data_IF_976244533735
#
_entry.id   IF_976244533735
#
_cell.length_a   1.000
_cell.length_b   1.000
_cell.length_c   1.000
_cell.angle_alpha   90.00
_cell.angle_beta   90.00
_cell.angle_gamma   90.00
#
_symmetry.space_group_name_H-M   'P 1'
#
loop_
_entity.id
_entity.type
_entity.pdbx_description
1 polymer ?
#
# COMPACT_ATOMS: atom_id res chain seq x y z
N UNK A 1 -4.13 6.89 14.18
CA UNK A 1 -2.76 6.19 13.69
C UNK A 1 -1.80 7.19 15.30
N UNK A 2 -1.07 6.01 16.14
CA UNK A 2 -0.68 7.10 17.09
C UNK A 2 0.63 8.17 16.11
N UNK A 3 0.64 9.43 17.16
CA UNK A 3 1.20 10.44 16.39
C UNK A 3 2.52 9.80 17.85
N UNK A 4 3.42 8.95 17.22
CA UNK A 4 4.38 8.58 18.07
C UNK A 4 5.50 9.89 18.58
N UNK A 5 5.70 9.97 19.87
CA UNK A 5 6.98 11.59 20.23
C UNK A 5 8.02 11.85 19.22
N UNK A 6 8.52 10.15 19.09
CA UNK A 6 9.54 10.31 17.93
C UNK A 6 9.18 11.08 16.66
N UNK A 7 9.68 11.87 15.77
CA UNK A 7 10.11 12.35 14.96
C UNK A 7 11.25 11.57 14.35
N UNK A 8 10.60 11.29 12.58
CA UNK A 8 11.29 9.58 11.93
C UNK A 8 10.75 8.56 11.79
N UNK A 9 11.21 7.65 11.28
CA UNK A 9 11.28 6.19 11.24
C UNK A 9 11.73 5.39 12.73
N UNK A 10 10.64 4.82 13.47
CA UNK A 10 10.99 4.53 14.73
C UNK A 10 10.28 3.01 14.97
N UNK A 11 10.76 2.52 15.56
CA UNK A 11 10.71 0.92 15.54
C UNK A 11 8.97 0.34 16.50
N UNK A 12 8.85 2.11 16.73
CA UNK A 12 7.33 2.16 17.69
C UNK A 12 5.81 2.35 16.46
N UNK A 13 6.79 3.01 15.02
CA UNK A 13 5.74 3.19 13.93
C UNK A 13 5.59 1.99 13.01
N UNK A 14 4.45 1.52 12.85
CA UNK A 14 3.61 0.66 11.63
C UNK A 14 4.36 1.20 10.52
N UNK A 15 4.82 0.26 9.99
CA UNK A 15 4.84 0.33 8.40
C UNK A 15 3.86 -0.12 7.29
N UNK A 16 3.38 0.97 6.54
CA UNK A 16 2.62 0.12 5.60
C UNK A 16 2.67 0.50 4.00
N UNK A 17 3.30 -0.77 3.19
CA UNK A 17 3.86 -0.66 1.95
C UNK A 17 2.24 -0.49 1.59
N UNK A 18 2.41 0.16 0.21
CA UNK A 18 1.58 0.60 -0.77
C UNK A 18 2.52 0.52 -2.42
N UNK A 19 1.57 0.26 -3.11
CA UNK A 19 1.70 0.03 -4.71
C UNK A 19 0.66 0.14 -5.10
N UNK A 20 0.40 1.28 -6.46
CA UNK A 20 -0.53 1.84 -7.04
C UNK A 20 -0.21 1.53 -8.76
N UNK A 21 -0.96 1.04 -9.39
CA UNK A 21 -0.70 1.26 -10.93
C UNK A 21 -1.51 2.12 -11.57
N UNK A 22 -1.40 2.62 -13.03
CA UNK A 22 -1.90 4.03 -13.52
C UNK A 22 -3.56 3.41 -14.00
N UNK A 23 -3.74 2.25 -13.69
CA UNK A 23 -5.56 1.95 -14.20
C UNK A 23 -6.52 2.20 -12.80
N UNK A 24 -5.43 1.96 -11.46
CA UNK A 24 -5.89 2.26 -10.30
C UNK A 24 -5.69 1.25 -9.27
N UNK A 25 -5.43 0.38 -9.71
CA UNK A 25 -5.36 -0.92 -8.80
C UNK A 25 -4.68 -0.46 -7.84
N UNK A 26 -4.89 -1.46 -6.63
CA UNK A 26 -4.15 -0.54 -5.29
C UNK A 26 -3.62 -1.82 -4.56
N UNK A 27 -2.55 -1.67 -3.81
CA UNK A 27 -2.16 -2.77 -3.13
C UNK A 27 -1.54 -2.47 -2.03
N UNK A 28 -2.46 -2.43 -0.87
CA UNK A 28 -1.88 -2.02 0.59
C UNK A 28 -1.98 -3.03 1.49
N UNK A 29 -0.81 -3.29 2.45
CA UNK A 29 -0.32 -4.01 3.45
C UNK A 29 0.89 -3.99 4.27
N UNK A 30 0.13 -4.22 5.94
CA UNK A 30 1.29 -3.47 6.49
C UNK A 30 2.69 -4.65 6.21
N UNK A 31 4.02 -3.90 6.77
CA UNK A 31 5.77 -4.58 6.15
C UNK A 31 5.67 -4.45 7.78
N UNK A 32 5.81 -4.08 8.56
CA UNK A 32 6.64 -4.41 9.72
C UNK A 32 6.40 -2.90 10.67
N UNK A 33 7.83 -2.85 11.40
CA UNK A 33 7.84 -1.87 12.12
C UNK A 33 9.04 -1.56 12.37
N UNK A 34 9.06 0.02 12.25
CA UNK A 34 9.61 0.85 11.79
C UNK A 34 10.67 1.07 10.07
N UNK A 35 11.88 0.76 10.25
CA UNK A 35 12.15 0.79 8.64
C UNK A 35 11.94 -0.55 8.13
N UNK A 36 10.93 -0.81 6.58
CA UNK A 36 11.02 -1.25 5.91
C UNK A 36 12.26 -1.71 4.80
N UNK A 37 12.55 -3.45 5.29
CA UNK A 37 13.73 -3.92 4.74
C UNK A 37 12.94 -4.88 2.95
N UNK A 38 14.05 -4.24 2.12
CA UNK A 38 13.93 -5.30 0.92
C UNK A 38 12.93 -6.23 0.57
N UNK A 39 12.93 -7.24 2.24
CA UNK A 39 12.98 -8.67 1.83
C UNK A 39 11.29 -8.42 2.15
N UNK A 40 11.14 -6.92 3.30
CA UNK A 40 9.74 -7.40 4.01
C UNK A 40 8.87 -6.96 2.60
N UNK A 41 9.02 -6.03 1.72
CA UNK A 41 8.73 -5.51 0.65
C UNK A 41 8.10 -6.77 -0.38
N UNK A 42 9.15 -7.30 -0.86
CA UNK A 42 9.25 -8.94 -1.20
C UNK A 42 7.94 -9.89 -0.94
N UNK A 43 7.87 -9.95 0.66
CA UNK A 43 6.50 -10.68 1.11
C UNK A 43 5.29 -10.02 1.11
N UNK A 44 5.18 -8.92 0.90
CA UNK A 44 3.97 -8.19 1.08
C UNK A 44 3.33 -7.94 -0.28
N UNK A 45 3.80 -7.17 -0.88
CA UNK A 45 3.77 -6.82 -2.70
C UNK A 45 4.52 -7.60 -3.51
N UNK A 46 5.41 -8.33 -3.33
CA UNK A 46 6.06 -8.77 -4.23
C UNK A 46 5.11 -9.80 -5.59
N UNK A 47 4.20 -10.70 -5.29
CA UNK A 47 3.18 -11.10 -5.80
C UNK A 47 2.50 -10.42 -7.00
N UNK A 48 2.24 -8.99 -6.38
CA UNK A 48 1.17 -8.19 -7.36
C UNK A 48 1.77 -7.63 -8.30
N UNK A 49 3.28 -7.76 -8.01
CA UNK A 49 3.98 -6.65 -9.08
C UNK A 49 4.55 -7.79 -10.62
N UNK A 50 3.78 -7.37 -11.50
CA UNK A 50 4.06 -7.97 -13.18
C UNK A 50 5.75 -7.76 -12.95
N UNK A 51 6.65 -8.89 -13.30
CA UNK A 51 8.20 -9.04 -13.72
C UNK A 51 8.78 -8.05 -14.75
N UNK A 52 7.33 -7.97 -15.87
CA UNK A 52 7.93 -6.63 -16.61
C UNK A 52 7.58 -5.07 -16.54
N UNK A 53 6.60 -5.23 -15.77
CA UNK A 53 6.49 -3.23 -14.69
C UNK A 53 7.61 -2.93 -15.07
N UNK A 54 7.33 -1.43 -14.76
CA UNK A 54 8.31 -0.06 -14.38
C UNK A 54 8.01 0.14 -12.96
N UNK A 55 8.82 -0.58 -11.89
CA UNK A 55 8.79 0.20 -10.73
C UNK A 55 8.89 1.40 -10.46
N UNK A 56 7.99 2.52 -10.02
CA UNK A 56 8.68 3.67 -10.05
C UNK A 56 8.57 4.19 -8.34
N UNK A 57 10.01 4.82 -7.43
CA UNK A 57 9.70 4.91 -6.24
C UNK A 57 10.21 5.99 -5.72
N UNK A 58 10.59 6.76 -4.19
CA UNK A 58 11.66 7.97 -3.81
C UNK A 58 12.88 7.07 -3.90
N UNK A 59 13.72 7.82 -3.48
CA UNK A 59 15.15 7.38 -3.65
C UNK A 59 15.57 6.70 -2.60
N UNK A 60 14.73 6.06 -1.59
CA UNK A 60 15.34 4.77 -0.77
C UNK A 60 15.75 3.37 -0.72
N UNK A 61 17.10 3.53 0.00
CA UNK A 61 17.30 2.29 -0.48
C UNK A 61 16.96 1.01 -0.52
N UNK A 62 16.26 0.66 0.25
CA UNK A 62 15.39 -0.75 0.20
C UNK A 62 14.45 -0.69 -1.10
N UNK A 63 14.04 -0.17 -1.82
CA UNK A 63 13.22 0.17 -3.03
C UNK A 63 13.70 -0.47 -4.31
N UNK A 64 15.23 0.29 -4.17
CA UNK A 64 16.48 -0.36 -4.97
C UNK A 64 17.03 -1.72 -5.02
N UNK A 65 17.09 -2.08 -3.68
CA UNK A 65 17.67 -3.16 -3.03
C UNK A 65 16.60 -3.98 -3.47
N UNK A 66 15.11 -3.85 -3.69
CA UNK A 66 13.82 -4.84 -3.90
C UNK A 66 13.80 -5.06 -5.36
N UNK A 67 13.83 -4.27 -6.15
CA UNK A 67 13.62 -4.03 -7.45
C UNK A 67 15.15 -5.03 -8.28
N UNK A 68 16.42 -4.36 -7.84
CA UNK A 68 17.59 -5.60 -8.29
C UNK A 68 17.20 -7.07 -7.87
N UNK A 69 16.68 -7.44 -6.67
CA UNK A 69 16.67 -8.48 -6.19
C UNK A 69 15.58 -9.38 -7.18
N UNK A 70 14.54 -8.48 -7.40
CA UNK A 70 13.12 -9.32 -8.30
C UNK A 70 13.64 -9.51 -9.10
N UNK A 71 14.38 -8.43 -9.92
CA UNK A 71 14.84 -8.49 -11.51
C UNK A 71 14.17 -7.29 -12.50
N UNK A 72 13.32 -6.44 -11.45
CA UNK A 72 12.73 -5.21 -12.05
C UNK A 72 13.15 -4.01 -12.68
N UNK A 73 12.59 -3.38 -13.61
CA UNK A 73 13.06 -2.23 -14.22
C UNK A 73 12.60 -1.05 -12.87
N UNK A 74 13.34 -0.44 -12.65
CA UNK A 74 12.96 0.58 -11.25
C UNK A 74 13.62 1.87 -12.11
N UNK A 75 12.74 3.17 -11.47
CA UNK A 75 12.86 4.12 -11.85
C UNK A 75 12.69 5.41 -10.21
N UNK A 76 13.80 5.19 -9.43
CA UNK A 76 13.88 6.22 -8.69
C UNK A 76 13.71 7.77 -8.97
N UNK A 77 12.42 8.27 -8.41
CA UNK A 77 11.85 9.24 -8.13
C UNK A 77 12.64 10.27 -7.22
N UNK A 78 13.70 11.34 -7.55
CA UNK A 78 14.53 12.11 -6.69
C UNK A 78 13.44 13.37 -6.82
N UNK A 79 12.66 14.03 -5.40
CA UNK A 79 11.28 15.00 -5.76
C UNK A 79 12.34 15.98 -5.64
N UNK A 80 13.36 16.05 -4.48
CA UNK A 80 14.29 17.21 -4.54
C UNK A 80 14.85 18.14 -5.71
N UNK A 81 15.32 17.32 -6.24
CA UNK A 81 16.05 17.26 -7.42
C UNK A 81 15.47 17.50 -8.61
N UNK A 82 14.07 16.41 -9.01
CA UNK A 82 13.45 16.46 -10.44
C UNK A 82 12.02 16.79 -10.15
N UNK A 83 11.87 17.73 -9.24
CA UNK A 83 10.47 17.76 -8.77
C UNK A 83 9.57 16.59 -8.61
N UNK A 84 8.15 16.65 -8.56
CA UNK A 84 7.01 15.88 -8.46
C UNK A 84 7.05 14.74 -9.95
N UNK A 85 7.39 15.13 -11.05
CA UNK A 85 7.38 14.73 -12.35
C UNK A 85 8.87 14.30 -13.26
N UNK A 86 9.14 13.04 -12.91
CA UNK A 86 10.36 12.55 -13.53
C UNK A 86 9.76 12.20 -15.43
N UNK A 87 10.73 12.71 -16.14
CA UNK A 87 10.09 12.38 -17.70
C UNK A 87 8.47 12.50 -18.23
N UNK A 88 8.14 13.87 -17.69
CA UNK A 88 6.73 14.09 -17.52
C UNK A 88 5.99 12.49 -17.19
N UNK A 89 6.09 11.70 -16.99
CA UNK A 89 4.73 10.62 -17.53
C UNK A 89 5.71 9.54 -15.58
N UNK A 90 6.50 9.63 -15.23
CA UNK A 90 6.45 9.18 -13.73
C UNK A 90 6.62 10.16 -12.96
N UNK A 91 5.78 10.17 -12.02
CA UNK A 91 5.43 10.08 -10.47
C UNK A 91 4.73 9.60 -9.49
N UNK A 92 4.89 9.95 -8.35
CA UNK A 92 4.44 9.32 -6.77
C UNK A 92 3.62 10.22 -6.31
N UNK A 93 2.50 10.70 -6.83
CA UNK A 93 1.33 11.60 -7.01
C UNK A 93 0.26 10.49 -6.91
N UNK A 94 0.21 9.30 -7.30
CA UNK A 94 -1.15 8.45 -7.07
C UNK A 94 -0.91 7.88 -5.45
N UNK A 95 0.12 7.24 -4.97
CA UNK A 95 0.30 6.83 -3.52
C UNK A 95 0.73 8.16 -2.90
N UNK A 96 0.78 9.43 -2.80
CA UNK A 96 1.12 10.11 -2.00
C UNK A 96 -0.23 11.08 -1.86
N UNK A 97 -1.16 10.49 -3.03
CA UNK A 97 -2.77 10.83 -2.08
C UNK A 97 -3.46 9.82 -1.66
N UNK A 98 -2.97 8.91 -1.94
CA UNK A 98 -3.60 7.48 -1.46
C UNK A 98 -3.22 7.46 0.05
N UNK A 99 -1.69 7.80 0.70
CA UNK A 99 -1.35 7.99 1.93
C UNK A 99 -1.76 8.80 2.91
N UNK A 100 -2.51 10.32 1.99
CA UNK A 100 -2.78 11.28 2.65
C UNK A 100 -4.29 11.24 2.97
N UNK A 101 -5.05 9.98 1.69
CA UNK A 101 -6.53 9.94 2.05
C UNK A 101 -6.72 8.83 3.34
N UNK A 102 -5.22 7.92 3.12
CA UNK A 102 -5.69 6.79 4.02
C UNK A 102 -5.17 7.64 5.87
N UNK A 103 -4.37 8.44 5.63
CA UNK A 103 -4.44 9.12 7.01
C UNK A 103 -5.30 9.78 7.35
N UNK A 104 -5.89 10.82 6.43
CA UNK A 104 -7.20 11.31 7.26
C UNK A 104 -8.36 10.49 7.37
N UNK A 105 -8.32 9.14 6.59
CA UNK A 105 -9.84 7.95 6.98
C UNK A 105 -9.60 7.56 8.06
N UNK A 106 -7.78 7.19 8.78
CA UNK A 106 -7.82 6.72 9.64
C UNK A 106 -7.65 7.60 11.07
N UNK A 107 -7.91 8.61 11.09
CA UNK A 107 -8.22 9.94 11.81
C UNK A 107 -9.38 10.04 12.52
N UNK A 108 -10.11 9.62 12.03
CA UNK A 108 -11.60 9.55 12.37
C UNK A 108 -11.52 8.01 13.49
N UNK A 109 -10.60 7.25 13.97
CA UNK A 109 -10.81 6.16 14.34
C UNK A 109 -10.39 6.31 15.75
N UNK A 110 -10.24 6.27 16.97
CA UNK A 110 -10.00 6.56 17.52
C UNK A 110 -8.71 5.54 18.34
N UNK A 111 -7.93 5.31 17.57
CA UNK A 111 -6.97 4.38 17.58
C UNK A 111 -7.47 3.16 16.55
N UNK A 112 -6.80 1.82 16.02
CA UNK A 112 -6.78 0.46 15.65
C UNK A 112 -5.55 0.04 15.95
N UNK A 113 -5.94 -1.25 16.48
CA UNK A 113 -5.60 -2.43 16.75
C UNK A 113 -4.89 -2.89 15.59
N UNK A 114 -3.63 -2.91 15.86
CA UNK A 114 -2.60 -3.84 14.84
C UNK A 114 -2.69 -4.65 14.50
N UNK A 115 -3.43 -5.74 15.27
CA UNK A 115 -3.88 -6.93 14.67
C UNK A 115 -4.42 -7.05 13.08
N UNK A 116 -5.55 -5.87 13.54
CA UNK A 116 -6.53 -5.92 12.39
C UNK A 116 -6.24 -4.56 11.35
N UNK A 117 -4.91 -4.16 11.33
CA UNK A 117 -4.58 -3.22 10.63
C UNK A 117 -4.80 -3.52 9.04
N UNK A 118 -4.53 -4.68 8.60
CA UNK A 118 -4.52 -5.03 7.04
C UNK A 118 -6.00 -5.06 6.76
N UNK A 119 -7.22 -5.46 7.81
CA UNK A 119 -8.83 -5.62 7.50
C UNK A 119 -9.56 -3.72 6.98
N UNK A 120 -8.28 -3.14 7.85
CA UNK A 120 -8.80 -1.79 7.80
C UNK A 120 -8.20 -1.14 5.96
N UNK A 121 -7.40 -1.29 5.82
CA UNK A 121 -6.16 -1.35 4.41
C UNK A 121 -7.57 -1.53 3.60
N UNK A 122 -7.77 -3.32 3.62
CA UNK A 122 -8.91 -3.73 2.49
C UNK A 122 -9.82 -3.00 2.58
N UNK A 123 -10.86 -2.89 3.57
CA UNK A 123 -12.08 -1.59 3.72
C UNK A 123 -11.40 -0.26 2.54
N UNK A 124 -10.27 0.05 3.47
CA UNK A 124 -9.96 1.37 2.66
C UNK A 124 -9.73 1.17 1.00
N UNK A 125 -8.90 0.63 0.92
CA UNK A 125 -8.93 0.61 -0.61
C UNK A 125 -10.38 0.01 -1.34
N UNK A 126 -11.36 -0.77 -0.97
CA UNK A 126 -12.64 -1.34 -1.38
C UNK A 126 -13.40 0.24 -1.75
N UNK A 127 -13.12 1.28 -0.47
CA UNK A 127 -13.93 2.41 -0.32
C UNK A 127 -13.19 3.31 -1.30
N UNK A 128 -11.95 3.58 -1.64
CA UNK A 128 -11.34 4.42 -2.97
C UNK A 128 -11.67 3.45 -4.12
N UNK A 129 -11.87 2.56 -4.66
CA UNK A 129 -12.00 1.67 -5.63
C UNK A 129 -13.51 1.92 -6.06
N UNK A 130 -14.24 2.23 -4.99
CA UNK A 130 -15.75 2.26 -5.39
C UNK A 130 -16.29 3.92 -4.95
N UNK A 131 -15.38 4.73 -4.80
CA UNK A 131 -15.51 6.06 -5.13
C UNK A 131 -16.68 6.64 -5.68
N UNK A 132 -16.91 6.50 -7.26
CA UNK A 132 -17.78 6.77 -7.58
C UNK A 132 -18.72 6.30 -8.33
N UNK A 133 -19.30 5.51 -7.19
CA UNK A 133 -20.31 4.42 -7.45
C UNK A 133 -21.45 4.95 -6.06
N UNK A 134 -22.81 5.16 -7.09
CA UNK A 134 -24.07 5.56 -5.83
C UNK A 134 -23.61 4.86 -4.43
N UNK A 135 -24.21 5.52 -3.37
CA UNK A 135 -23.95 4.70 -1.83
C UNK A 135 -24.48 3.74 -1.62
N UNK A 136 -25.92 3.61 -2.19
CA UNK A 136 -26.61 2.30 -2.47
C UNK A 136 -26.36 0.94 -2.93
N UNK A 137 -25.46 1.72 -4.06
CA UNK A 137 -25.09 0.73 -5.17
C UNK A 137 -23.89 0.11 -4.62
N UNK A 138 -23.48 0.68 -4.10
CA UNK A 138 -21.81 0.15 -3.27
C UNK A 138 -22.31 -0.85 -1.28
N UNK A 139 -23.20 -0.43 -1.38
CA UNK A 139 -23.57 -1.41 -0.54
C UNK A 139 -23.88 -2.28 -0.70
N UNK A 140 -25.16 -2.30 -1.58
CA UNK A 140 -25.16 -3.46 -2.18
C UNK A 140 -24.04 -4.94 -2.99
N UNK A 141 -23.29 -3.85 -3.88
CA UNK A 141 -21.98 -4.55 -4.12
C UNK A 141 -20.79 -5.19 -2.78
N UNK A 142 -20.86 -4.41 -2.00
CA UNK A 142 -20.34 -5.13 -0.98
C UNK A 142 -20.91 -6.10 -0.04
N UNK A 143 -22.08 -6.25 -0.04
CA UNK A 143 -23.00 -6.78 0.13
C UNK A 143 -22.70 -8.55 -0.35
N UNK A 144 -23.21 -8.04 -1.82
CA UNK A 144 -22.97 -8.96 -2.79
C UNK A 144 -21.54 -9.81 -2.96
N UNK A 145 -20.26 -9.23 -2.94
CA UNK A 145 -19.00 -9.39 -2.27
C UNK A 145 -18.83 -10.39 -1.22
N UNK A 146 -19.24 -9.66 -0.30
CA UNK A 146 -18.73 -10.37 1.34
C UNK A 146 -20.23 -12.04 1.12
N UNK A 147 -21.18 -11.90 0.51
CA UNK A 147 -21.84 -13.48 0.08
C UNK A 147 -21.32 -14.48 -0.76
N UNK A 148 -20.62 -13.83 -1.97
CA UNK A 148 -19.55 -14.12 -2.80
C UNK A 148 -18.99 -15.20 -2.32
N UNK A 149 -19.07 -16.44 -1.96
CA UNK A 149 -17.86 -17.59 -1.25
C UNK A 149 -16.36 -17.28 -1.75
N UNK A 150 -16.07 -17.12 -0.19
CA UNK A 150 -14.18 -16.75 -0.13
C UNK A 150 -13.78 -17.77 -0.74
N UNK A 151 -13.04 -17.42 -1.88
CA UNK A 151 -11.53 -18.32 -2.12
C UNK A 151 -11.25 -18.35 -0.79
N UNK A 152 -11.61 -19.18 0.07
CA UNK A 152 -10.95 -19.85 1.35
C UNK A 152 -9.15 -20.12 0.98
N UNK A 153 -8.34 -19.02 0.91
CA UNK A 153 -7.01 -19.28 1.90
C UNK A 153 -7.26 -18.36 3.20
N UNK A 154 -6.95 -19.56 4.01
CA UNK A 154 -6.83 -19.23 5.56
C UNK A 154 -6.32 -18.36 5.67
N UNK A 155 -6.28 -17.71 6.73
CA UNK A 155 -5.16 -16.70 7.27
C UNK A 155 -3.89 -17.65 7.76
N UNK A 156 -4.13 -18.86 7.95
CA UNK A 156 -2.99 -20.37 8.04
C UNK A 156 -1.81 -20.00 6.92
N UNK A 157 -2.43 -20.45 5.57
CA UNK A 157 -1.82 -20.50 4.52
C UNK A 157 -0.56 -19.52 4.29
N UNK A 158 -0.97 -18.36 4.65
CA UNK A 158 -0.11 -17.15 4.75
C UNK A 158 0.98 -16.73 5.69
N UNK A 159 0.84 -17.72 6.72
CA UNK A 159 2.04 -17.42 7.95
C UNK A 159 3.00 -19.11 7.94
N UNK A 160 2.92 -19.66 7.15
CA UNK A 160 3.28 -21.04 6.83
C UNK A 160 4.67 -20.86 5.45
N UNK A 161 4.58 -19.78 5.15
CA UNK A 161 5.80 -19.43 3.68
C UNK A 161 6.44 -18.58 4.41
#
# INVERSE_FOLDING_TARGET
MEVGTKRGISKLKIAVVVAQDRNGQIVAQKAGNGRVKAEEIEAVIGDYIDPAALLCTDTATNYKKFALNKGIKHEAINISKEGYVKKGIYHLQHVNNFHKALKDWMDRFQGVATKYLDNYLYWFIFLQQNKKMPTDERMKGMLLSSCQKPNCIPVRYLREI
#
